data_IF_367074555046
#
_entry.id   IF_367074555046
#
_cell.length_a   1.000
_cell.length_b   1.000
_cell.length_c   1.000
_cell.angle_alpha   90.00
_cell.angle_beta   90.00
_cell.angle_gamma   90.00
#
_symmetry.space_group_name_H-M   'P 1'
#
loop_
_entity.id
_entity.type
_entity.pdbx_description
1 polymer ?
#
# COMPACT_ATOMS: atom_id res chain seq x y z
N UNK A 1 0.25 10.89 0.24
CA UNK A 1 1.64 11.52 0.30
C UNK A 1 2.28 12.30 1.42
N UNK A 2 2.97 12.00 2.16
CA UNK A 2 3.39 13.51 2.90
C UNK A 2 3.92 14.00 2.75
N UNK A 3 3.83 15.48 3.28
CA UNK A 3 4.93 16.31 2.91
C UNK A 3 5.00 17.07 4.11
N UNK A 4 6.52 17.07 4.77
CA UNK A 4 7.23 17.86 5.64
C UNK A 4 8.51 18.25 5.35
N UNK A 5 9.05 19.88 4.86
CA UNK A 5 10.14 20.32 4.60
C UNK A 5 9.73 20.83 3.46
N UNK A 6 10.88 19.98 2.97
CA UNK A 6 11.42 20.10 1.32
C UNK A 6 10.88 18.15 0.75
N UNK A 7 11.18 17.53 1.88
CA UNK A 7 10.87 16.15 1.56
C UNK A 7 9.49 15.64 1.40
N UNK A 8 9.53 14.58 0.46
CA UNK A 8 8.04 14.25 0.07
C UNK A 8 8.24 12.52 0.65
N UNK A 9 7.11 12.37 1.09
CA UNK A 9 7.01 10.68 0.82
C UNK A 9 5.82 10.07 0.75
N UNK A 10 6.11 8.70 -0.05
CA UNK A 10 4.68 8.26 -0.29
C UNK A 10 4.68 6.70 -0.02
N UNK A 11 2.99 6.91 -0.24
CA UNK A 11 2.45 5.37 0.63
C UNK A 11 1.97 4.35 -0.63
N UNK A 12 2.47 3.85 -0.34
CA UNK A 12 2.49 3.16 -2.08
C UNK A 12 2.51 3.83 -3.33
N UNK A 13 3.32 3.32 -4.62
CA UNK A 13 3.11 4.48 -5.98
C UNK A 13 2.48 4.25 -7.01
N UNK A 14 1.58 3.10 -6.48
CA UNK A 14 0.50 2.82 -8.08
C UNK A 14 1.59 2.61 -9.08
N UNK A 15 0.63 2.33 -10.38
CA UNK A 15 1.05 2.47 -11.48
C UNK A 15 1.83 3.07 -11.89
N UNK A 16 3.37 3.22 -12.05
CA UNK A 16 4.60 3.93 -12.80
C UNK A 16 4.09 4.30 -14.57
N UNK A 17 5.48 5.17 -14.62
CA UNK A 17 5.38 5.52 -16.11
C UNK A 17 5.99 4.70 -16.78
N UNK A 18 6.90 3.43 -16.46
CA UNK A 18 7.71 2.41 -17.29
C UNK A 18 6.08 1.33 -17.60
N UNK A 19 5.56 1.48 -16.35
CA UNK A 19 4.53 0.26 -16.86
C UNK A 19 3.34 0.30 -17.80
N UNK A 20 2.97 1.84 -17.81
CA UNK A 20 2.57 2.33 -19.00
C UNK A 20 3.40 2.56 -20.56
N UNK A 21 4.34 2.75 -20.53
CA UNK A 21 5.05 3.09 -21.58
C UNK A 21 5.56 1.89 -22.43
N UNK A 22 5.76 0.74 -21.07
CA UNK A 22 6.35 -0.73 -21.66
C UNK A 22 5.22 -2.19 -21.19
N UNK A 23 3.77 -1.69 -20.97
CA UNK A 23 2.67 -2.69 -20.47
C UNK A 23 3.12 -4.33 -19.87
N UNK A 24 3.51 -4.95 -21.33
CA UNK A 24 3.59 -6.64 -21.93
C UNK A 24 5.00 -6.91 -21.60
N UNK A 25 6.03 -5.97 -21.18
CA UNK A 25 7.61 -6.02 -20.86
C UNK A 25 7.60 -6.50 -19.18
N UNK A 26 6.89 -5.11 -18.53
CA UNK A 26 6.79 -4.46 -17.24
C UNK A 26 6.07 -5.55 -16.41
N UNK A 27 4.97 -6.11 -16.96
CA UNK A 27 3.51 -6.59 -16.33
C UNK A 27 3.28 -7.72 -17.29
N UNK A 28 3.45 -8.00 -17.97
CA UNK A 28 2.79 -9.12 -19.00
C UNK A 28 1.20 -9.00 -18.95
N UNK A 29 1.32 -9.49 -20.79
CA UNK A 29 -0.56 -9.53 -21.43
C UNK A 29 -1.37 -10.45 -20.06
N UNK A 30 -0.89 -11.39 -19.67
CA UNK A 30 -1.81 -12.31 -18.98
C UNK A 30 -2.19 -11.14 -17.95
N UNK A 31 -1.72 -10.96 -16.83
CA UNK A 31 -1.80 -9.93 -15.64
C UNK A 31 -2.80 -8.76 -16.27
N UNK A 32 -2.45 -8.39 -16.87
CA UNK A 32 -2.89 -6.90 -18.09
C UNK A 32 -4.92 -7.24 -18.47
N UNK A 33 -4.61 -8.87 -18.74
CA UNK A 33 -6.23 -8.82 -19.19
C UNK A 33 -7.21 -8.84 -18.01
N UNK A 34 -6.32 -9.94 -16.98
CA UNK A 34 -7.25 -10.58 -15.73
C UNK A 34 -7.46 -9.29 -14.78
N UNK A 35 -6.29 -8.10 -14.78
CA UNK A 35 -6.77 -6.89 -13.93
C UNK A 35 -7.43 -5.73 -14.40
N UNK A 36 -7.12 -5.80 -15.77
CA UNK A 36 -8.14 -4.61 -16.72
C UNK A 36 -7.60 -3.02 -16.11
N UNK A 37 -6.05 -3.30 -16.11
CA UNK A 37 -5.34 -2.56 -15.84
C UNK A 37 -5.68 -0.70 -16.53
N UNK A 38 -6.06 0.44 -16.34
CA UNK A 38 -5.85 1.44 -16.95
C UNK A 38 -4.76 2.01 -16.82
N UNK A 39 -4.39 2.19 -18.42
CA UNK A 39 -3.08 3.08 -18.27
C UNK A 39 -2.91 4.60 -19.13
N UNK A 40 -3.27 5.17 -18.09
CA UNK A 40 -2.79 6.51 -17.77
C UNK A 40 -2.13 7.25 -17.17
N UNK A 41 -0.81 8.23 -17.92
CA UNK A 41 0.36 8.75 -17.31
C UNK A 41 -0.26 9.85 -16.03
N UNK A 42 -1.05 10.45 -16.71
CA UNK A 42 -1.87 11.40 -15.69
C UNK A 42 -1.77 11.07 -14.35
N UNK A 43 -2.22 9.81 -14.14
CA UNK A 43 -2.44 9.36 -12.66
C UNK A 43 -1.64 8.66 -12.08
N UNK A 44 -0.05 8.85 -12.92
CA UNK A 44 0.72 8.38 -12.06
C UNK A 44 1.37 9.05 -10.63
N UNK A 45 1.65 8.62 -9.68
CA UNK A 45 2.21 9.24 -8.59
C UNK A 45 3.45 10.64 -8.69
N UNK A 46 4.01 10.21 -10.05
CA UNK A 46 5.02 11.47 -10.54
C UNK A 46 4.48 12.26 -10.91
N UNK A 47 3.28 12.09 -11.92
CA UNK A 47 2.65 12.87 -12.32
C UNK A 47 1.41 14.33 -11.13
N UNK A 48 0.83 13.32 -10.35
CA UNK A 48 0.23 14.09 -9.79
C UNK A 48 1.14 15.16 -8.62
N UNK A 49 2.31 14.49 -8.09
CA UNK A 49 3.43 15.51 -7.59
C UNK A 49 3.62 16.39 -8.33
N UNK A 50 4.04 16.32 -10.13
CA UNK A 50 4.12 17.50 -10.71
C UNK A 50 3.14 18.47 -11.07
N UNK A 51 1.45 18.39 -10.72
CA UNK A 51 0.17 18.87 -11.34
C UNK A 51 0.54 19.59 -9.84
N UNK A 52 0.54 19.09 -8.47
CA UNK A 52 0.71 19.74 -7.18
C UNK A 52 1.69 20.88 -7.44
N UNK A 53 2.64 20.92 -8.35
CA UNK A 53 3.59 22.15 -8.43
C UNK A 53 4.53 21.85 -7.23
N UNK A 54 5.16 20.18 -7.04
CA UNK A 54 6.18 19.92 -6.15
C UNK A 54 7.47 19.18 -7.27
N UNK A 55 8.18 19.20 -6.07
CA UNK A 55 9.53 18.29 -7.72
C UNK A 55 9.43 17.04 -7.01
N UNK A 56 8.99 15.93 -8.26
CA UNK A 56 9.33 14.07 -7.61
C UNK A 56 10.19 14.15 -7.23
N UNK A 57 11.83 14.76 -7.63
CA UNK A 57 13.11 14.49 -6.82
C UNK A 57 12.66 14.85 -5.47
N UNK A 58 12.19 15.25 -4.86
CA UNK A 58 12.02 15.28 -3.07
C UNK A 58 11.49 14.20 -2.60
N UNK A 59 10.93 13.15 -3.59
CA UNK A 59 10.75 11.92 -2.64
C UNK A 59 12.05 11.42 -2.26
N UNK A 60 12.02 11.24 -1.17
CA UNK A 60 13.37 10.35 -0.31
C UNK A 60 12.65 9.42 0.10
N UNK A 61 11.47 8.93 0.34
CA UNK A 61 10.97 7.19 1.01
C UNK A 61 9.73 7.00 -0.26
N UNK A 62 9.49 5.43 0.53
CA UNK A 62 8.52 5.04 -0.24
C UNK A 62 8.26 4.01 1.08
N UNK A 63 6.72 3.89 1.27
CA UNK A 63 6.55 3.45 2.31
C UNK A 63 5.53 2.31 1.47
N UNK A 64 5.88 1.30 1.35
CA UNK A 64 4.91 0.22 0.54
C UNK A 64 4.50 -0.68 2.01
N UNK A 65 3.17 -1.44 1.31
CA UNK A 65 1.91 -2.01 2.08
C UNK A 65 2.31 -3.57 1.66
N UNK A 66 2.34 -3.76 0.61
CA UNK A 66 3.06 -4.64 -0.02
C UNK A 66 3.57 -4.42 -1.75
N UNK A 67 3.87 -6.17 -1.96
CA UNK A 67 4.71 -5.92 -3.37
C UNK A 67 3.40 -6.36 -4.78
N UNK A 68 2.40 -6.14 -4.59
CA UNK A 68 1.48 -6.40 -5.51
C UNK A 68 1.70 -4.83 -6.61
N UNK A 69 1.84 -5.26 -7.97
CA UNK A 69 2.61 -4.51 -9.43
C UNK A 69 1.67 -3.12 -9.09
N UNK A 70 0.44 -3.09 -8.61
CA UNK A 70 -1.09 -1.70 -8.67
C UNK A 70 0.04 -0.78 -7.52
N UNK A 71 0.85 -1.40 -6.67
CA UNK A 71 1.29 -1.01 -5.46
C UNK A 71 2.86 -0.31 -5.82
N UNK A 72 3.52 -0.77 -6.38
CA UNK A 72 5.36 -0.96 -6.63
C UNK A 72 5.40 0.03 -7.74
N UNK A 73 4.25 -0.90 -8.75
CA UNK A 73 5.26 -0.10 -10.25
C UNK A 73 5.55 1.18 -10.36
N UNK A 74 5.53 2.29 -9.92
CA UNK A 74 5.66 3.72 -10.22
C UNK A 74 7.20 3.55 -8.86
N UNK A 75 7.48 2.65 -8.55
CA UNK A 75 8.75 2.74 -7.88
C UNK A 75 10.19 3.16 -8.62
N UNK A 76 10.10 2.95 -9.81
CA UNK A 76 11.08 3.28 -10.91
C UNK A 76 11.17 4.65 -10.70
N UNK A 77 9.71 5.43 -10.82
CA UNK A 77 9.84 7.08 -11.04
C UNK A 77 11.16 7.96 -9.95
N UNK A 78 11.32 6.64 -8.93
CA UNK A 78 11.17 7.29 -7.95
C UNK A 78 13.05 6.96 -6.96
N UNK A 79 14.00 6.60 -8.22
CA UNK A 79 14.89 5.87 -8.08
C UNK A 79 15.95 5.80 -6.99
N UNK A 80 15.69 7.17 -6.23
CA UNK A 80 17.00 7.41 -5.12
C UNK A 80 16.09 7.46 -3.81
N UNK A 81 14.37 6.69 -3.73
CA UNK A 81 13.70 6.77 -2.54
C UNK A 81 13.92 5.57 -1.92
N UNK A 82 14.16 5.89 -0.65
CA UNK A 82 14.96 4.57 0.41
C UNK A 82 13.37 3.82 0.39
N UNK A 83 12.88 2.21 -0.14
CA UNK A 83 11.73 1.66 -0.03
C UNK A 83 11.44 1.14 1.48
N UNK A 84 10.61 1.45 2.49
CA UNK A 84 10.35 1.00 3.45
C UNK A 84 9.10 -0.35 3.83
N UNK A 85 9.23 -1.58 3.84
CA UNK A 85 8.27 -2.51 3.79
C UNK A 85 8.55 -3.78 5.08
N UNK A 86 7.20 -4.28 5.57
CA UNK A 86 7.84 -5.51 6.41
C UNK A 86 8.40 -6.55 5.95
N UNK A 87 9.16 -6.83 6.84
CA UNK A 87 10.27 -7.94 6.88
C UNK A 87 9.45 -9.01 5.98
N UNK A 88 8.27 -9.93 6.47
CA UNK A 88 7.92 -10.90 5.90
C UNK A 88 7.57 -10.37 4.03
N UNK A 89 7.01 -9.39 3.79
CA UNK A 89 7.20 -9.24 2.27
C UNK A 89 8.15 -9.49 1.77
N UNK A 90 9.28 -8.82 2.24
CA UNK A 90 10.86 -8.56 1.89
C UNK A 90 10.86 -10.34 1.40
N UNK A 91 10.65 -10.76 2.32
CA UNK A 91 11.45 -12.76 2.53
C UNK A 91 10.40 -13.21 1.58
N UNK A 92 9.08 -12.85 1.63
CA UNK A 92 8.31 -13.80 0.83
C UNK A 92 8.47 -13.20 -0.91
N UNK A 93 8.96 -12.20 -1.11
CA UNK A 93 9.62 -11.94 -2.87
C UNK A 93 10.99 -12.09 -2.98
N UNK A 94 11.91 -12.63 -1.48
CA UNK A 94 13.01 -12.96 -2.27
C UNK A 94 13.15 -14.86 -2.02
N UNK A 95 12.55 -15.21 -1.42
CA UNK A 95 12.15 -16.83 -1.67
C UNK A 95 11.43 -17.27 -2.94
N UNK A 96 10.91 -16.25 -3.82
CA UNK A 96 10.50 -16.16 -5.35
C UNK A 96 9.13 -16.49 -5.27
N UNK A 97 8.21 -16.06 -4.21
CA UNK A 97 6.86 -16.16 -4.64
C UNK A 97 6.59 -16.11 -5.76
N UNK A 98 5.46 -16.40 -6.49
CA UNK A 98 5.16 -16.58 -8.14
C UNK A 98 4.36 -15.58 -7.86
N UNK A 99 3.76 -14.71 -6.86
CA UNK A 99 2.89 -13.75 -7.41
C UNK A 99 3.58 -12.22 -7.50
N UNK A 100 4.81 -12.33 -6.88
CA UNK A 100 5.37 -10.69 -7.26
C UNK A 100 6.14 -10.82 -8.61
N UNK A 101 5.86 -9.89 -9.71
CA UNK A 101 6.81 -9.60 -10.58
C UNK A 101 8.12 -8.91 -9.93
N UNK A 102 9.42 -8.72 -10.69
CA UNK A 102 10.32 -8.64 -10.33
C UNK A 102 11.08 -7.65 -10.84
N UNK A 103 9.85 -6.98 -12.19
CA UNK A 103 10.33 -5.62 -13.02
C UNK A 103 10.28 -4.38 -12.12
N UNK A 104 9.40 -3.67 -10.69
CA UNK A 104 9.38 -2.89 -10.46
C UNK A 104 10.82 -2.67 -9.57
N UNK A 105 10.96 -4.05 -9.10
CA UNK A 105 12.44 -3.42 -8.39
C UNK A 105 14.05 -3.86 -8.84
N UNK A 106 13.35 -3.83 -10.31
CA UNK A 106 14.98 -4.14 -11.27
C UNK A 106 15.66 -2.96 -10.96
N UNK A 107 15.62 -1.88 -11.07
CA UNK A 107 16.19 -0.57 -10.84
C UNK A 107 16.90 -0.87 -9.21
N UNK A 108 17.34 -2.13 -9.10
CA UNK A 108 17.63 -2.06 -7.25
C UNK A 108 17.66 -0.83 -6.42
N UNK A 109 16.33 -1.17 -5.90
CA UNK A 109 16.14 0.60 -4.92
C UNK A 109 17.02 -0.22 -3.51
N UNK A 110 17.06 0.90 -2.58
CA UNK A 110 17.59 0.85 -1.00
C UNK A 110 16.35 0.54 -0.37
N UNK A 111 16.20 -0.93 -0.03
CA UNK A 111 15.52 -1.34 0.62
C UNK A 111 15.82 -1.23 2.24
N UNK A 112 14.91 -1.27 3.20
CA UNK A 112 14.67 -0.80 5.10
C UNK A 112 13.45 -1.76 5.13
N UNK A 113 13.61 -2.82 5.80
CA UNK A 113 12.61 -4.05 6.37
C UNK A 113 12.32 -3.68 7.71
N UNK A 114 11.38 -3.69 8.16
CA UNK A 114 10.91 -3.30 9.50
C UNK A 114 10.39 -5.19 9.98
N UNK A 115 10.98 -5.41 10.69
CA UNK A 115 10.41 -7.08 11.60
C UNK A 115 9.37 -6.59 12.98
N UNK A 116 9.08 -7.87 13.27
CA UNK A 116 7.87 -7.57 14.68
C UNK A 116 9.03 -6.54 15.82
N UNK A 117 8.48 -5.77 16.48
CA UNK A 117 8.37 -5.42 17.54
C UNK A 117 7.46 -5.05 18.67
N UNK A 118 7.81 -5.34 19.98
CA UNK A 118 7.27 -5.23 21.22
C UNK A 118 6.24 -4.05 21.08
N UNK A 119 5.67 -3.13 20.25
CA UNK A 119 4.50 -2.10 20.06
C UNK A 119 3.73 -2.42 19.63
N UNK A 120 2.26 -2.12 20.59
CA UNK A 120 0.86 -1.99 20.51
C UNK A 120 0.59 -0.74 19.54
N UNK A 121 -0.38 -0.47 18.74
CA UNK A 121 -1.04 0.36 18.51
C UNK A 121 -2.73 -0.25 18.54
N UNK A 122 -3.20 0.60 19.33
CA UNK A 122 -4.74 0.30 19.29
C UNK A 122 -5.18 -1.35 19.02
N UNK A 123 -4.33 -2.25 19.96
CA UNK A 123 -4.56 -3.39 19.54
C UNK A 123 -3.90 -4.28 18.14
N UNK A 124 -3.53 -3.18 17.52
CA UNK A 124 -2.42 -4.25 16.53
C UNK A 124 -0.93 -4.61 16.90
N UNK A 125 -0.37 -5.22 16.74
CA UNK A 125 1.43 -4.66 16.46
C UNK A 125 1.29 -3.48 15.42
N UNK A 126 2.92 -3.11 15.79
CA UNK A 126 2.89 -1.57 15.20
C UNK A 126 4.65 -1.54 14.63
N UNK A 127 4.82 -1.40 13.86
CA UNK A 127 6.54 -1.15 13.50
C UNK A 127 6.76 0.32 13.38
N UNK A 128 7.37 0.75 14.30
CA UNK A 128 7.94 2.34 14.25
C UNK A 128 8.46 2.57 12.17
N UNK A 129 8.05 3.42 11.39
CA UNK A 129 9.05 3.72 10.28
C UNK A 129 9.97 4.59 10.77
N UNK A 130 11.42 4.37 10.20
CA UNK A 130 12.49 5.45 10.66
C UNK A 130 12.75 6.07 9.64
N UNK A 131 12.10 7.35 9.74
CA UNK A 131 11.94 8.42 8.60
C UNK A 131 12.35 9.67 9.46
N UNK A 132 13.41 10.45 9.03
CA UNK A 132 14.16 11.62 9.44
C UNK A 132 12.84 12.44 9.67
N UNK A 133 11.51 12.61 10.13
CA UNK A 133 10.90 13.80 10.17
C UNK A 133 9.89 13.47 11.47
N UNK A 134 9.13 14.71 11.82
CA UNK A 134 8.33 14.55 12.93
C UNK A 134 6.85 13.72 12.87
N UNK A 135 6.67 13.50 11.70
CA UNK A 135 5.33 12.55 11.65
C UNK A 135 5.48 11.52 11.91
N UNK A 136 4.61 10.98 13.25
CA UNK A 136 4.66 9.38 13.50
C UNK A 136 4.44 8.17 12.38
N UNK A 137 4.31 7.49 11.99
CA UNK A 137 4.34 6.39 11.05
C UNK A 137 4.42 4.76 11.56
N UNK A 138 3.45 4.39 11.42
CA UNK A 138 3.67 2.69 11.48
C UNK A 138 3.26 1.84 10.64
N UNK A 139 4.53 0.92 10.02
CA UNK A 139 3.01 -0.45 9.41
C UNK A 139 3.18 -0.94 10.51
N UNK A 140 1.42 -1.41 9.96
CA UNK A 140 0.63 -2.46 11.05
C UNK A 140 0.22 -3.64 10.05
N UNK A 141 0.50 -4.73 10.29
CA UNK A 141 0.93 -5.96 10.05
C UNK A 141 -0.89 -6.16 9.58
N UNK A 142 -0.91 -6.50 8.13
CA UNK A 142 -2.64 -6.70 7.95
C UNK A 142 -2.74 -8.10 7.21
N UNK A 143 -1.72 -9.11 8.15
CA UNK A 143 -1.55 -10.42 7.01
C UNK A 143 -2.50 -10.92 5.95
N UNK A 144 -2.42 -11.96 5.25
CA UNK A 144 -3.31 -12.99 4.11
C UNK A 144 -3.60 -12.70 3.22
N UNK A 145 -4.14 -11.11 2.68
CA UNK A 145 -3.62 -10.53 1.50
C UNK A 145 -2.88 -11.29 0.49
N UNK A 146 -1.55 -10.84 1.26
CA UNK A 146 -0.01 -10.93 0.97
C UNK A 146 -0.05 -11.82 2.17
N UNK A 147 1.69 -12.88 2.38
CA UNK A 147 2.25 -12.77 3.29
C UNK A 147 2.86 -11.91 4.41
N UNK A 148 2.94 -10.52 4.29
CA UNK A 148 3.34 -9.53 4.51
C UNK A 148 2.90 -8.49 4.63
N UNK A 149 1.74 -8.59 3.80
CA UNK A 149 0.78 -7.24 3.56
C UNK A 149 1.07 -6.66 4.98
N UNK A 150 1.05 -5.07 5.17
CA UNK A 150 1.16 -4.34 5.89
C UNK A 150 -0.17 -3.36 5.72
N UNK A 151 -0.58 -2.24 6.53
CA UNK A 151 -1.37 -1.13 6.58
C UNK A 151 -0.67 0.02 7.04
N UNK A 152 -0.88 1.09 6.50
CA UNK A 152 0.07 2.32 7.40
C UNK A 152 -0.47 3.36 7.65
N UNK A 153 -0.57 3.31 9.42
CA UNK A 153 -0.82 4.25 9.93
C UNK A 153 0.07 5.69 10.34
N UNK A 154 -0.50 6.87 10.43
CA UNK A 154 -0.25 8.00 10.32
C UNK A 154 -0.81 8.88 11.19
N UNK A 155 0.06 9.52 12.58
CA UNK A 155 -0.46 10.62 13.14
C UNK A 155 -0.53 12.13 12.19
N UNK A 156 -1.61 12.64 11.97
CA UNK A 156 -2.02 13.59 12.34
C UNK A 156 -1.91 15.12 13.13
N UNK A 157 -2.20 16.39 12.96
CA UNK A 157 -3.17 17.27 13.93
C UNK A 157 -4.46 16.92 13.98
N UNK A 158 -5.02 15.76 12.82
CA UNK A 158 -6.23 15.80 12.92
C UNK A 158 -6.61 14.83 13.80
N UNK A 159 -5.79 13.77 13.72
CA UNK A 159 -5.92 12.57 14.65
C UNK A 159 -5.24 11.17 13.79
N UNK A 160 -5.58 10.14 13.97
CA UNK A 160 -4.98 8.77 13.01
C UNK A 160 -5.89 8.72 11.85
N UNK A 161 -4.82 8.60 10.92
CA UNK A 161 -4.96 7.92 9.68
C UNK A 161 -4.84 6.71 9.62
N UNK A 162 -5.51 5.59 9.22
CA UNK A 162 -5.17 4.05 8.82
C UNK A 162 -5.25 3.75 7.48
N UNK A 163 -4.51 4.02 6.48
CA UNK A 163 -4.71 3.36 5.26
C UNK A 163 -4.63 2.04 5.26
N UNK A 164 -5.41 1.41 4.77
CA UNK A 164 -5.48 -0.18 5.18
C UNK A 164 -5.39 -1.14 3.64
N UNK A 165 -4.81 -0.51 2.67
CA UNK A 165 -4.18 -1.35 1.52
C UNK A 165 -5.32 -1.68 1.12
N UNK A 166 -4.79 -3.26 0.38
CA UNK A 166 -6.03 -4.15 0.14
C UNK A 166 -6.81 -5.68 1.18
N UNK A 167 -6.34 -4.86 2.97
CA UNK A 167 -6.81 -6.16 3.28
C UNK A 167 -8.63 -6.11 3.28
N UNK A 168 -9.10 -5.20 2.12
CA UNK A 168 -10.28 -4.93 1.99
C UNK A 168 -10.14 -5.12 0.21
N UNK A 169 -10.94 -5.10 -0.48
CA UNK A 169 -10.90 -4.23 -1.95
C UNK A 169 -12.42 -3.27 -1.70
N UNK A 170 -13.68 -3.54 -0.65
CA UNK A 170 -14.09 -2.67 -0.44
C UNK A 170 -14.81 -2.47 0.51
N UNK A 171 -15.64 -1.23 1.13
CA UNK A 171 -15.33 -1.16 2.64
C UNK A 171 -16.56 -2.06 2.98
N UNK A 172 -17.77 -2.54 1.81
CA UNK A 172 -18.43 -3.39 1.81
C UNK A 172 -18.30 -4.83 2.68
N UNK A 173 -17.09 -5.08 2.50
CA UNK A 173 -16.99 -6.25 3.19
C UNK A 173 -16.96 -6.59 4.49
N UNK A 174 -16.59 -5.21 5.29
CA UNK A 174 -17.32 -5.35 6.78
C UNK A 174 -17.99 -5.32 6.91
N UNK A 175 -19.43 -5.03 6.68
CA UNK A 175 -21.22 -5.37 7.01
C UNK A 175 -21.54 -6.74 6.01
N UNK A 176 -21.07 -6.73 5.01
CA UNK A 176 -21.63 -7.68 3.97
C UNK A 176 -20.89 -8.99 3.59
N UNK A 177 -20.67 -10.04 4.64
CA UNK A 177 -20.06 -11.29 3.72
C UNK A 177 -20.68 -11.68 2.68
N UNK A 178 -21.79 -11.68 2.16
CA UNK A 178 -22.75 -12.10 0.85
C UNK A 178 -21.98 -11.53 -0.18
N UNK A 179 -21.51 -9.95 -0.36
CA UNK A 179 -21.37 -9.24 -1.13
C UNK A 179 -20.38 -10.19 -2.13
N UNK A 180 -20.62 -9.97 -3.36
CA UNK A 180 -19.80 -10.41 -4.41
C UNK A 180 -18.00 -10.25 -4.69
N UNK A 181 -17.81 -9.17 -4.13
CA UNK A 181 -16.37 -8.87 -3.98
C UNK A 181 -15.67 -9.60 -3.18
N UNK A 182 -15.93 -10.40 -2.21
CA UNK A 182 -15.71 -11.14 -0.81
C UNK A 182 -14.92 -12.42 -1.68
N UNK A 183 -15.74 -12.70 -3.14
CA UNK A 183 -15.07 -13.79 -4.04
C UNK A 183 -13.71 -13.48 -4.48
N UNK A 184 -13.86 -12.22 -5.49
CA UNK A 184 -12.81 -11.66 -5.77
C UNK A 184 -11.44 -11.78 -4.76
N UNK A 185 -12.17 -11.04 -3.38
CA UNK A 185 -11.14 -10.89 -2.37
C UNK A 185 -10.20 -12.09 -2.46
N UNK A 186 -11.03 -13.36 -1.88
CA UNK A 186 -10.79 -14.59 -1.47
C UNK A 186 -9.75 -15.63 -2.63
N UNK A 187 -9.95 -15.00 -4.07
CA UNK A 187 -9.13 -15.29 -4.80
C UNK A 187 -8.08 -14.93 -4.97
N UNK A 188 -7.83 -13.52 -4.63
CA UNK A 188 -6.51 -12.99 -4.73
C UNK A 188 -5.58 -12.87 -3.35
N UNK A 189 -6.03 -13.65 -1.89
CA UNK A 189 -5.82 -13.61 -0.86
C UNK A 189 -4.71 -15.30 -0.87
N UNK A 190 -3.47 -15.25 -0.07
CA UNK A 190 -2.72 -15.96 -0.18
C UNK A 190 -3.08 -16.81 1.23
N UNK A 191 -3.73 -16.13 1.88
CA UNK A 191 -4.17 -16.74 3.34
C UNK A 191 -6.11 -16.02 3.13
N UNK A 192 -6.82 -17.18 2.81
CA UNK A 192 -8.10 -16.11 3.06
C UNK A 192 -8.74 -16.19 4.89
N UNK A 193 -8.18 -17.50 5.37
CA UNK A 193 -8.29 -17.32 6.66
C UNK A 193 -7.81 -16.25 7.17
N UNK A 194 -6.70 -15.95 7.08
CA UNK A 194 -5.81 -14.80 7.90
C UNK A 194 -6.53 -13.77 7.50
N UNK A 195 -6.57 -13.35 6.69
CA UNK A 195 -7.42 -12.31 5.81
C UNK A 195 -8.66 -12.10 6.31
N UNK A 196 -9.25 -12.97 6.83
CA UNK A 196 -10.82 -12.88 7.23
C UNK A 196 -10.38 -11.92 9.08
N UNK A 197 -9.56 -12.91 9.67
CA UNK A 197 -9.23 -12.65 11.06
C UNK A 197 -8.49 -11.63 11.11
N UNK A 198 -7.63 -10.85 9.92
CA UNK A 198 -7.10 -9.13 9.89
C UNK A 198 -8.63 -8.46 9.38
N UNK A 199 -9.94 -8.47 8.81
CA UNK A 199 -11.00 -8.09 8.78
C UNK A 199 -11.59 -8.09 10.10
N UNK A 200 -12.12 -8.80 11.21
CA UNK A 200 -12.18 -8.93 12.23
C UNK A 200 -11.75 -7.88 13.01
N UNK A 201 -10.62 -8.20 12.81
CA UNK A 201 -9.63 -6.65 13.59
C UNK A 201 -9.99 -5.18 13.36
N UNK A 202 -9.88 -5.42 12.12
CA UNK A 202 -10.07 -3.94 11.42
C UNK A 202 -11.85 -3.36 11.88
N UNK A 203 -12.77 -4.45 11.79
CA UNK A 203 -13.78 -3.76 12.56
C UNK A 203 -14.14 -3.53 13.62
N UNK A 204 -13.51 -4.42 14.61
CA UNK A 204 -13.09 -4.36 16.18
C UNK A 204 -12.68 -2.69 15.90
N UNK A 205 -11.61 -2.29 15.50
CA UNK A 205 -11.02 -0.83 15.79
C UNK A 205 -12.27 -0.02 15.41
N UNK A 206 -12.52 0.11 14.13
CA UNK A 206 -13.64 1.50 13.58
C UNK A 206 -14.69 0.98 14.52
N UNK A 207 -15.06 0.19 15.09
CA UNK A 207 -16.03 0.30 15.98
C UNK A 207 -15.32 0.92 17.23
N UNK A 208 -14.50 0.33 18.24
CA UNK A 208 -13.71 0.57 19.44
C UNK A 208 -13.18 2.29 19.20
N UNK A 209 -12.57 2.37 17.91
CA UNK A 209 -12.04 4.27 17.66
C UNK A 209 -12.57 4.47 16.69
N UNK A 210 -14.06 5.07 16.37
CA UNK A 210 -14.65 5.78 15.18
C UNK A 210 -13.61 7.35 15.06
N UNK A 211 -12.96 8.01 16.28
CA UNK A 211 -12.00 8.56 15.57
C UNK A 211 -10.81 8.42 15.09
N UNK A 212 -10.08 7.46 14.69
CA UNK A 212 -9.52 6.79 13.48
C UNK A 212 -10.43 7.17 12.24
N UNK A 213 -9.29 7.84 11.31
CA UNK A 213 -10.09 7.87 9.53
C UNK A 213 -8.79 6.49 9.04
N UNK A 214 -9.85 5.70 8.32
CA UNK A 214 -10.00 3.88 7.90
C UNK A 214 -10.46 4.39 6.67
N UNK A 215 -9.18 4.05 5.46
CA UNK A 215 -9.85 3.87 4.50
C UNK A 215 -8.66 2.74 3.26
N UNK A 216 -9.28 2.22 2.53
CA UNK A 216 -8.60 1.01 1.74
C UNK A 216 -8.03 1.63 0.03
N UNK A 217 -7.65 0.84 -0.46
CA UNK A 217 -6.95 1.29 -1.73
C UNK A 217 -7.90 1.46 -3.19
N UNK A 218 -8.58 0.16 -2.97
CA UNK A 218 -9.56 -0.09 -4.31
C UNK A 218 -11.22 0.64 -4.10
N UNK A 219 -11.58 0.76 -3.12
CA UNK A 219 -13.11 1.60 -3.30
C UNK A 219 -13.40 3.17 -3.67
N UNK A 220 -13.65 3.17 -4.86
CA UNK A 220 -14.22 4.33 -5.44
C UNK A 220 -14.72 5.12 -4.81
N UNK A 221 -15.37 4.92 -3.88
CA UNK A 221 -16.68 5.50 -3.45
C UNK A 221 -15.62 6.06 -1.84
N UNK A 222 -14.84 5.85 -1.18
CA UNK A 222 -13.91 6.21 -0.31
C UNK A 222 -12.67 7.52 -1.19
N UNK A 223 -12.37 6.76 -2.25
CA UNK A 223 -11.99 7.67 -3.30
C UNK A 223 -12.70 9.19 -3.22
N UNK A 224 -13.54 8.86 -3.76
CA UNK A 224 -14.22 10.51 -3.95
C UNK A 224 -14.21 11.20 -2.84
N UNK A 225 -14.43 10.17 -1.70
CA UNK A 225 -14.52 11.44 -0.21
C UNK A 225 -13.60 11.92 -0.14
N UNK A 226 -12.48 11.70 -0.73
CA UNK A 226 -10.89 12.44 -0.49
C UNK A 226 -10.42 13.68 -1.72
N UNK A 227 -10.95 13.29 -2.12
CA UNK A 227 -11.20 14.17 -4.05
C UNK A 227 -11.55 15.83 -3.73
N UNK A 228 -12.95 16.14 -2.96
CA UNK A 228 -12.73 17.16 -2.88
C UNK A 228 -12.26 18.23 -1.92
#
# INVERSE_FOLDING_TARGET
MIQENDKLILIDTGIGLLDIQKPQERIGQQLIDMVGYHFDENQTAIRQIEKLGLNPKNVTDCIISHLDNDHIGGLADFPNAIVHIGLEECDAYISGNPRYLKTPLSHQPTIKTYEKLDLNWFGFEARKVDIDIETEIFLIPLFGHTPGHCGVALKTEKGWIFYIADAYYMRIELTDSNHPVNQLAKMRAEDNDLRLETLDKIRTLINDHPEIEVFGYHDIEEFNFYKN
#
